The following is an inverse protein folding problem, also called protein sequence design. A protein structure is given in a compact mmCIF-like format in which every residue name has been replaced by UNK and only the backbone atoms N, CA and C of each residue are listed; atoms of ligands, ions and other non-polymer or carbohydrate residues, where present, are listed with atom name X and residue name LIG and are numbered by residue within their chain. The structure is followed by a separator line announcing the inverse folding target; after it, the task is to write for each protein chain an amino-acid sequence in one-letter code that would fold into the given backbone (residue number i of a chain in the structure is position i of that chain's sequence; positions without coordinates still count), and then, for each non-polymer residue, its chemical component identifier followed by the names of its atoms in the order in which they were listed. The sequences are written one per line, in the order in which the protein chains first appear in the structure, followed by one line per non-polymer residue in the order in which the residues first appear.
data_IF_255221882879
#
_entry.id   IF_255221882879
#
_cell.length_a   1.000
_cell.length_b   1.000
_cell.length_c   1.000
_cell.angle_alpha   90.00
_cell.angle_beta   90.00
_cell.angle_gamma   90.00
#
_symmetry.space_group_name_H-M   'P 1'
#
loop_
_entity.id
_entity.type
_entity.pdbx_description
1 polymer ?
#
# COMPACT_ATOMS: atom_id res chain seq x y z
N UNK A 1 4.99 -20.35 27.36
CA UNK A 1 4.59 -19.10 26.62
C UNK A 1 6.42 -18.70 24.93
N UNK A 2 5.50 -18.83 24.29
CA UNK A 2 6.43 -18.87 23.50
C UNK A 2 6.85 -17.68 22.71
N UNK A 3 8.12 -17.99 22.62
CA UNK A 3 9.20 -16.32 22.34
C UNK A 3 8.78 -15.48 21.93
N UNK A 4 7.28 -15.95 20.39
CA UNK A 4 6.76 -14.73 19.81
C UNK A 4 5.81 -13.87 21.26
N UNK A 5 4.72 -14.86 21.78
CA UNK A 5 4.07 -14.19 22.82
C UNK A 5 4.40 -13.49 23.89
N UNK A 6 5.84 -13.51 24.52
CA UNK A 6 6.35 -12.82 25.01
C UNK A 6 7.05 -11.66 24.62
N UNK A 7 7.50 -11.55 23.37
CA UNK A 7 7.63 -10.06 22.73
C UNK A 7 6.56 -9.21 22.37
N UNK A 8 5.42 -10.01 21.97
CA UNK A 8 3.78 -9.37 21.83
C UNK A 8 3.12 -8.57 22.78
N UNK A 9 3.38 -9.57 24.36
CA UNK A 9 3.09 -8.81 25.78
C UNK A 9 4.19 -7.76 26.32
N UNK A 10 5.53 -8.04 25.79
CA UNK A 10 6.43 -6.66 26.12
C UNK A 10 6.55 -5.76 25.21
N UNK A 11 5.83 -5.25 24.22
CA UNK A 11 5.21 -4.46 23.71
C UNK A 11 4.22 -3.68 24.11
N UNK A 12 3.30 -4.75 24.74
CA UNK A 12 2.24 -4.15 25.11
C UNK A 12 2.14 -3.35 26.82
N UNK A 13 3.06 -3.66 26.82
CA UNK A 13 3.61 -2.93 28.47
C UNK A 13 4.25 -2.10 28.37
N UNK A 14 5.44 -1.73 27.61
CA UNK A 14 6.24 -0.78 27.29
C UNK A 14 5.64 0.20 26.75
N UNK A 15 5.00 0.07 25.99
CA UNK A 15 3.78 1.16 25.23
C UNK A 15 3.32 1.88 26.46
N UNK A 16 2.50 1.29 27.37
CA UNK A 16 1.81 2.08 28.18
C UNK A 16 2.92 2.91 29.13
N UNK A 17 4.13 2.74 29.13
CA UNK A 17 4.79 3.85 29.99
C UNK A 17 5.76 4.27 28.87
N UNK A 18 5.43 6.15 29.02
CA UNK A 18 6.53 6.85 28.13
C UNK A 18 8.16 6.60 28.55
N UNK A 19 8.53 6.25 29.72
CA UNK A 19 9.75 6.01 30.57
C UNK A 19 10.55 4.72 29.09
N UNK A 20 9.80 3.47 28.79
CA UNK A 20 10.15 2.60 28.54
C UNK A 20 9.96 2.48 26.68
N UNK A 21 9.90 3.96 26.10
CA UNK A 21 9.73 3.91 24.64
C UNK A 21 11.18 3.51 24.21
N UNK A 22 12.20 3.69 24.53
CA UNK A 22 13.57 3.76 24.10
C UNK A 22 13.90 1.78 24.09
N UNK A 23 13.28 1.30 25.05
CA UNK A 23 13.40 0.04 25.21
C UNK A 23 12.59 -1.11 24.13
N UNK A 24 11.56 -0.30 23.71
CA UNK A 24 10.30 -0.13 22.82
C UNK A 24 11.13 -0.37 21.32
N UNK A 25 11.95 0.67 21.07
CA UNK A 25 12.47 1.14 19.89
C UNK A 25 13.77 -0.11 19.79
N UNK A 26 14.45 -0.55 20.75
CA UNK A 26 15.47 -1.19 20.81
C UNK A 26 14.86 -2.68 20.20
N UNK A 27 13.75 -2.86 20.98
CA UNK A 27 12.96 -4.49 20.90
C UNK A 27 12.41 -5.03 19.43
N UNK A 28 11.75 -3.46 18.87
CA UNK A 28 11.05 -3.46 17.21
C UNK A 28 12.18 -3.15 16.49
N UNK A 29 13.38 -2.92 16.16
CA UNK A 29 14.66 -2.84 15.82
C UNK A 29 15.36 -4.62 15.62
N UNK A 30 15.70 -5.00 16.88
CA UNK A 30 16.28 -6.11 17.16
C UNK A 30 15.25 -7.55 16.62
N UNK A 31 13.77 -6.70 16.44
CA UNK A 31 12.80 -8.13 16.23
C UNK A 31 12.46 -7.90 14.48
N UNK A 32 13.03 -6.87 14.06
CA UNK A 32 12.83 -6.23 12.50
C UNK A 32 12.85 -7.39 11.17
N UNK A 33 13.63 -8.59 11.57
CA UNK A 33 14.27 -8.92 10.20
C UNK A 33 15.12 -8.42 9.40
N UNK A 34 15.45 -6.87 9.75
CA UNK A 34 16.18 -6.05 9.02
C UNK A 34 17.79 -6.37 9.21
N UNK A 35 19.01 -6.41 8.64
CA UNK A 35 18.68 -5.70 6.70
C UNK A 35 18.08 -6.99 6.10
N UNK A 36 17.74 -8.38 6.48
CA UNK A 36 17.13 -9.23 5.62
C UNK A 36 15.76 -8.58 4.82
N UNK A 37 15.66 -9.65 3.45
CA UNK A 37 14.99 -9.44 2.52
C UNK A 37 13.75 -8.84 2.91
N UNK A 38 12.72 -9.37 3.88
CA UNK A 38 11.59 -9.24 4.42
C UNK A 38 11.42 -8.76 5.92
N UNK A 39 10.89 -6.76 6.19
CA UNK A 39 11.03 -6.70 7.62
C UNK A 39 10.03 -8.04 8.22
N UNK A 40 9.83 -7.65 9.34
CA UNK A 40 8.57 -8.65 10.78
C UNK A 40 7.19 -7.70 10.00
N UNK A 41 6.45 -8.63 9.47
CA UNK A 41 5.04 -7.67 8.89
C UNK A 41 4.31 -7.80 9.79
N UNK A 42 4.18 -9.26 10.74
CA UNK A 42 3.41 -9.36 11.52
C UNK A 42 3.36 -8.40 12.97
N UNK A 43 4.98 -8.30 13.19
CA UNK A 43 5.31 -7.25 14.27
C UNK A 43 4.72 -5.99 13.75
N UNK A 44 4.81 -5.86 12.33
CA UNK A 44 4.57 -4.43 12.51
C UNK A 44 3.37 -4.16 12.79
N UNK A 45 2.18 -5.29 12.37
CA UNK A 45 0.71 -5.41 12.43
C UNK A 45 0.25 -5.33 13.59
N UNK A 46 0.94 -6.15 14.32
CA UNK A 46 0.78 -6.11 15.82
C UNK A 46 0.74 -5.31 16.24
N UNK A 47 1.65 -4.38 16.48
CA UNK A 47 2.26 -3.19 17.14
C UNK A 47 1.05 -1.84 16.50
N UNK A 48 0.72 -1.86 15.08
CA UNK A 48 -0.27 -0.57 14.58
C UNK A 48 -1.50 -1.37 15.18
N UNK A 49 -2.17 -2.19 15.10
CA UNK A 49 -3.20 -3.13 16.34
C UNK A 49 -3.58 -2.07 17.37
N UNK A 50 -2.06 -1.88 18.72
CA UNK A 50 -2.23 -1.26 19.83
C UNK A 50 -2.85 0.15 19.76
N UNK A 51 -2.81 1.20 18.36
CA UNK A 51 -3.37 2.40 18.03
C UNK A 51 -4.98 1.94 17.33
N UNK A 52 -5.61 0.87 17.35
CA UNK A 52 -7.26 0.77 16.69
C UNK A 52 -8.23 0.91 18.13
N UNK A 53 -8.19 2.67 18.68
CA UNK A 53 -8.57 2.81 19.51
C UNK A 53 -9.07 4.16 19.91
N UNK A 54 -9.93 4.41 20.34
CA UNK A 54 -9.68 6.07 21.15
C UNK A 54 -9.44 6.49 22.74
N UNK A 55 -9.09 5.61 22.88
CA UNK A 55 -7.95 5.90 23.85
C UNK A 55 -6.39 6.09 24.11
N UNK A 56 -5.80 6.52 22.62
CA UNK A 56 -4.19 6.77 22.09
C UNK A 56 -4.25 7.93 22.91
N UNK A 57 -2.99 7.94 23.57
CA UNK A 57 -2.69 9.02 24.38
C UNK A 57 -1.40 10.11 24.08
N UNK A 58 -1.69 11.03 24.27
CA UNK A 58 -0.89 11.93 23.69
C UNK A 58 0.96 11.25 23.69
N UNK A 59 1.37 10.50 24.75
CA UNK A 59 2.64 10.49 24.45
C UNK A 59 2.71 9.42 23.66
N UNK A 60 1.66 8.17 23.48
CA UNK A 60 1.58 7.31 22.40
C UNK A 60 1.78 8.40 20.39
N UNK A 61 1.14 9.21 20.97
CA UNK A 61 0.95 10.35 19.42
C UNK A 61 2.30 10.58 19.44
N UNK A 62 2.75 11.41 20.11
CA UNK A 62 4.06 12.02 19.89
C UNK A 62 5.31 10.88 19.95
N UNK A 63 5.17 9.59 20.29
CA UNK A 63 5.85 8.62 19.88
C UNK A 63 5.82 8.32 17.95
N UNK A 64 4.90 8.23 17.67
CA UNK A 64 4.30 7.95 16.39
C UNK A 64 4.99 9.23 15.50
N UNK A 65 4.85 10.91 15.75
CA UNK A 65 5.32 11.37 15.47
C UNK A 65 6.40 11.58 15.38
N UNK A 66 7.22 11.01 16.16
CA UNK A 66 8.72 10.99 16.50
C UNK A 66 8.88 10.19 14.99
N UNK A 67 8.40 9.08 15.14
CA UNK A 67 9.33 7.89 14.49
C UNK A 67 8.67 8.36 12.84
N UNK A 68 7.77 8.95 12.05
CA UNK A 68 7.39 9.27 11.11
C UNK A 68 8.56 10.43 10.40
N UNK A 69 9.17 11.00 11.55
CA UNK A 69 10.15 11.88 10.96
C UNK A 69 11.42 11.53 10.43
N UNK A 70 11.80 10.10 10.87
CA UNK A 70 13.47 9.23 10.26
C UNK A 70 13.51 9.23 8.88
N UNK A 71 14.35 10.39 8.52
CA UNK A 71 14.55 10.27 7.33
C UNK A 71 15.25 9.29 6.71
N UNK A 72 15.67 9.33 5.07
CA UNK A 72 16.46 7.92 4.36
C UNK A 72 18.05 8.90 4.74
N UNK A 73 18.79 9.91 5.81
CA UNK A 73 19.85 10.25 5.99
C UNK A 73 20.15 9.50 7.58
N UNK A 74 19.33 9.36 8.47
CA UNK A 74 19.12 9.21 9.26
C UNK A 74 19.64 6.78 9.34
N UNK A 75 18.48 6.77 8.44
CA UNK A 75 18.33 5.20 8.19
C UNK A 75 17.80 5.08 6.61
N UNK A 76 19.16 4.08 6.17
CA UNK A 76 18.89 4.59 4.81
C UNK A 76 18.01 2.53 5.06
N UNK A 77 17.23 2.36 3.71
CA UNK A 77 16.06 0.60 3.52
C UNK A 77 16.29 -0.19 4.02
N UNK A 78 17.83 -0.98 4.39
CA UNK A 78 18.19 -1.73 4.96
C UNK A 78 18.36 -1.27 6.50
N UNK A 79 18.62 -0.64 7.02
CA UNK A 79 18.71 -0.08 8.46
C UNK A 79 17.77 -0.41 9.11
N UNK A 80 17.73 -1.82 10.19
CA UNK A 80 16.91 -1.93 11.12
C UNK A 80 15.54 -0.40 11.64
N UNK A 81 16.45 0.56 11.76
CA UNK A 81 15.77 1.89 12.35
C UNK A 81 14.60 2.31 11.13
N UNK A 82 14.76 2.07 10.21
CA UNK A 82 13.98 2.06 8.87
C UNK A 82 11.96 1.29 9.75
N UNK A 83 12.73 0.78 10.40
CA UNK A 83 11.18 -0.18 10.92
C UNK A 83 10.75 0.97 11.51
N UNK A 84 11.35 1.40 12.55
CA UNK A 84 10.26 2.60 12.99
C UNK A 84 9.40 3.43 12.34
N UNK A 85 9.64 4.01 11.60
CA UNK A 85 8.57 4.58 10.54
C UNK A 85 7.74 4.09 9.88
N UNK A 86 8.51 2.59 9.34
CA UNK A 86 7.45 1.48 8.91
C UNK A 86 6.11 1.20 10.04
N UNK A 87 6.90 0.97 11.47
CA UNK A 87 5.23 0.44 12.17
C UNK A 87 4.68 1.84 12.61
N UNK A 88 5.41 3.13 12.18
CA UNK A 88 4.64 4.33 12.76
C UNK A 88 3.38 4.71 11.59
N UNK A 89 3.73 4.79 10.74
CA UNK A 89 2.72 4.83 9.27
C UNK A 89 1.62 4.13 9.34
N UNK A 90 1.99 2.77 9.79
CA UNK A 90 0.97 2.07 9.85
C UNK A 90 -0.17 2.03 10.95
N UNK A 91 0.66 2.37 12.38
CA UNK A 91 -0.13 2.36 13.58
C UNK A 91 -0.72 4.19 13.25
N UNK A 92 -0.78 4.76 12.56
CA UNK A 92 -1.17 6.46 12.18
C UNK A 92 -2.59 5.93 11.26
N UNK A 93 -2.44 4.53 9.92
CA UNK A 93 -3.45 4.35 9.46
C UNK A 93 -4.27 3.50 10.47
N UNK A 94 -4.00 2.31 11.59
CA UNK A 94 -5.12 1.98 12.43
C UNK A 94 -5.74 3.34 13.23
N UNK A 95 -5.19 3.94 13.90
CA UNK A 95 -5.53 5.40 14.42
C UNK A 95 -6.82 5.84 13.52
N UNK A 96 -6.57 6.30 12.59
CA UNK A 96 -6.79 7.05 11.59
C UNK A 96 -8.35 6.92 11.83
N UNK A 97 -9.35 6.38 11.81
CA UNK A 97 -11.13 6.61 12.07
C UNK A 97 -11.40 6.97 13.42
N UNK A 98 -10.16 6.49 14.85
CA UNK A 98 -10.52 6.38 16.17
C UNK A 98 -10.07 8.27 16.05
N UNK A 99 -9.35 9.22 15.17
CA UNK A 99 -8.53 9.98 15.32
C UNK A 99 -9.54 11.41 15.38
N UNK A 100 -9.54 11.99 16.31
CA UNK A 100 -10.17 13.62 15.96
C UNK A 100 -9.50 14.34 14.54
N UNK A 101 -10.38 14.84 13.96
CA UNK A 101 -9.98 15.84 12.71
C UNK A 101 -8.82 16.10 12.70
N UNK A 102 -7.90 16.69 13.55
CA UNK A 102 -6.71 17.55 13.70
C UNK A 102 -5.76 16.37 13.57
N UNK A 103 -5.29 15.14 14.03
CA UNK A 103 -4.75 14.12 13.89
C UNK A 103 -4.87 13.37 12.48
N UNK A 104 -6.48 13.38 12.46
CA UNK A 104 -6.79 13.19 10.70
C UNK A 104 -5.90 13.49 9.63
N UNK A 105 -6.14 14.93 9.55
CA UNK A 105 -5.37 15.83 8.89
C UNK A 105 -3.63 15.53 8.76
N UNK A 106 -2.89 15.75 10.25
CA UNK A 106 -2.07 15.09 10.19
C UNK A 106 -1.45 13.97 9.92
N UNK A 107 -2.45 12.44 9.99
CA UNK A 107 -2.01 11.33 9.47
C UNK A 107 -2.38 11.34 8.29
N UNK A 108 -3.40 11.78 7.35
CA UNK A 108 -3.19 12.20 5.80
C UNK A 108 -1.85 12.72 5.25
N UNK A 109 -1.69 13.92 5.84
CA UNK A 109 0.01 14.60 5.55
C UNK A 109 0.93 13.79 5.34
N UNK A 110 1.20 12.82 6.23
CA UNK A 110 2.13 11.95 6.57
C UNK A 110 2.03 10.44 6.05
N UNK A 111 0.88 10.20 5.62
CA UNK A 111 0.75 9.31 4.35
C UNK A 111 1.20 9.63 2.75
N UNK A 112 0.96 10.89 2.75
CA UNK A 112 0.95 11.40 0.98
C UNK A 112 2.67 11.80 1.63
N UNK A 113 3.67 12.17 2.46
CA UNK A 113 5.02 11.77 2.36
C UNK A 113 5.42 10.47 2.32
N UNK A 114 4.93 9.58 3.14
CA UNK A 114 5.08 7.60 2.65
C UNK A 114 4.72 8.20 1.60
N UNK A 115 3.79 8.29 0.97
CA UNK A 115 3.86 7.34 -0.47
C UNK A 115 4.85 8.01 -1.23
N UNK A 116 5.27 9.02 -1.34
CA UNK A 116 6.69 9.56 -2.20
C UNK A 116 8.19 9.55 -1.37
N UNK A 117 7.97 8.47 0.15
CA UNK A 117 9.30 8.23 0.25
C UNK A 117 10.79 7.54 -0.51
N UNK A 118 11.79 7.83 -0.73
CA UNK A 118 12.88 7.45 -0.99
C UNK A 118 12.73 6.08 -0.93
N UNK A 119 12.62 5.71 0.82
CA UNK A 119 12.59 3.87 0.71
C UNK A 119 11.87 3.56 0.75
N UNK A 120 11.45 2.25 -0.10
CA UNK A 120 10.36 1.51 -0.98
C UNK A 120 10.01 0.86 0.42
N UNK A 121 10.17 0.74 1.37
CA UNK A 121 9.35 -0.08 2.50
C UNK A 121 8.54 1.02 3.17
N UNK A 122 9.00 2.34 3.13
CA UNK A 122 7.98 3.13 3.79
C UNK A 122 7.07 3.29 2.67
N UNK A 123 7.27 3.09 1.00
CA UNK A 123 5.93 2.91 0.28
C UNK A 123 4.98 2.11 0.33
N UNK A 124 5.84 1.05 0.95
CA UNK A 124 4.77 -0.02 1.63
C UNK A 124 3.65 -0.08 2.60
N UNK A 125 4.58 0.88 3.59
CA UNK A 125 4.01 1.11 4.90
C UNK A 125 2.87 2.14 4.52
N UNK A 126 2.60 2.89 3.54
CA UNK A 126 2.20 4.00 3.25
C UNK A 126 0.51 3.07 2.35
N UNK A 127 0.72 2.59 1.73
CA UNK A 127 0.22 1.14 1.18
C UNK A 127 -0.72 0.40 2.15
N UNK A 128 -0.15 0.07 3.00
CA UNK A 128 -0.59 -0.89 4.10
C UNK A 128 -1.48 0.28 5.35
N UNK A 129 -0.94 0.76 5.15
CA UNK A 129 -1.71 2.12 6.13
C UNK A 129 -3.01 2.63 5.18
N UNK A 130 -3.23 2.70 4.31
CA UNK A 130 -4.68 3.35 3.45
C UNK A 130 -5.15 1.73 3.27
N UNK A 131 -4.85 1.00 3.59
CA UNK A 131 -5.31 -0.35 3.73
C UNK A 131 -6.04 -0.64 4.99
N UNK A 132 -5.30 -0.02 5.94
CA UNK A 132 -6.17 -0.30 7.43
C UNK A 132 -7.09 0.66 7.22
N UNK A 133 -6.97 1.90 7.00
CA UNK A 133 -8.17 2.90 6.63
C UNK A 133 -9.42 2.27 5.55
N UNK A 134 -8.61 1.77 4.68
CA UNK A 134 -9.83 1.30 3.99
C UNK A 134 -10.88 -0.07 4.27
N UNK A 135 -10.24 -1.03 5.19
CA UNK A 135 -11.09 -2.17 5.55
C UNK A 135 -11.74 -1.50 6.81
N UNK A 136 -11.57 -1.01 7.68
CA UNK A 136 -12.64 -0.16 8.28
C UNK A 136 -13.66 0.50 7.55
N UNK A 137 -13.05 1.92 6.97
CA UNK A 137 -14.70 2.89 5.87
C UNK A 137 -13.61 3.17 4.47
N UNK A 138 -14.08 2.08 3.53
CA UNK A 138 -13.37 2.19 2.47
C UNK A 138 -13.99 3.75 1.86
N UNK A 139 -14.66 4.24 1.95
CA UNK A 139 -15.31 5.46 1.33
C UNK A 139 -13.98 6.59 1.88
N UNK A 140 -13.68 6.69 3.07
CA UNK A 140 -12.45 7.24 3.21
C UNK A 140 -11.62 7.47 2.42
N UNK A 141 -10.79 6.20 1.82
CA UNK A 141 -9.71 5.98 1.06
C UNK A 141 -10.09 6.37 -0.31
N UNK A 142 -11.61 6.10 -1.10
CA UNK A 142 -11.85 6.36 -1.93
C UNK A 142 -12.18 7.80 -2.35
N UNK A 143 -12.63 8.04 -1.28
CA UNK A 143 -12.61 9.89 -1.23
C UNK A 143 -11.62 11.05 -1.36
N UNK A 144 -10.42 10.12 -0.84
CA UNK A 144 -8.75 10.65 -0.09
C UNK A 144 -8.75 10.47 -1.89
N UNK A 145 -8.46 9.63 -2.90
CA UNK A 145 -7.79 9.40 -4.12
C UNK A 145 -8.58 10.39 -5.43
N UNK A 146 -10.09 10.32 -5.11
CA UNK A 146 -10.60 11.24 -5.75
C UNK A 146 -10.15 12.54 -6.04
N UNK A 147 -10.19 13.12 -4.49
CA UNK A 147 -9.56 14.42 -4.56
C UNK A 147 -7.97 14.72 -4.57
N UNK A 148 -7.30 13.53 -4.33
CA UNK A 148 -5.64 13.61 -4.58
C UNK A 148 -5.63 13.44 -6.62
N UNK A 149 -6.57 12.76 -7.01
CA UNK A 149 -6.06 12.01 -8.72
C UNK A 149 -5.11 12.90 -9.25
N UNK A 150 -6.09 14.20 -9.61
CA UNK A 150 -5.67 15.09 -10.64
C UNK A 150 -3.78 15.43 -10.54
N UNK A 151 -3.42 15.86 -9.44
CA UNK A 151 -2.31 16.13 -8.75
C UNK A 151 -1.26 15.69 -8.27
N UNK A 152 -2.02 13.74 -8.85
CA UNK A 152 -1.71 12.81 -7.88
C UNK A 152 0.08 12.45 -8.33
N UNK A 153 1.34 12.72 -8.16
CA UNK A 153 2.42 11.83 -8.37
C UNK A 153 1.93 10.45 -9.14
N UNK A 154 3.45 10.04 -9.80
CA UNK A 154 3.26 8.58 -10.16
C UNK A 154 3.46 7.30 -8.80
N UNK A 155 4.10 7.88 -8.31
CA UNK A 155 4.53 7.11 -6.75
C UNK A 155 3.10 6.78 -5.76
N UNK A 156 2.33 8.12 -5.77
CA UNK A 156 0.95 8.04 -5.32
C UNK A 156 0.34 7.73 -6.10
N UNK A 157 -0.23 7.64 -6.99
CA UNK A 157 -0.90 6.24 -8.18
C UNK A 157 -0.38 5.22 -7.88
N UNK A 158 0.66 4.69 -7.67
CA UNK A 158 1.24 3.32 -7.56
C UNK A 158 0.54 3.03 -6.00
N UNK A 159 0.67 3.79 -5.09
CA UNK A 159 0.55 3.37 -3.72
C UNK A 159 -1.31 3.55 -3.68
N UNK A 160 -2.09 4.33 -4.42
CA UNK A 160 -3.48 3.95 -4.41
C UNK A 160 -3.67 2.44 -5.75
N UNK A 161 -2.88 2.17 -6.08
CA UNK A 161 -3.00 0.81 -6.93
C UNK A 161 -3.00 -0.31 -5.88
N UNK A 162 -1.62 -0.15 -5.22
CA UNK A 162 -1.24 -1.11 -4.07
C UNK A 162 -2.23 -1.32 -2.85
N UNK A 163 -2.89 -0.03 -2.57
CA UNK A 163 -3.94 -0.18 -1.39
C UNK A 163 -4.97 -0.96 -1.81
N UNK A 164 -5.35 -0.63 -2.74
CA UNK A 164 -6.55 -1.23 -3.37
C UNK A 164 -6.49 -2.76 -4.01
N UNK A 165 -5.14 -3.22 -4.49
CA UNK A 165 -4.88 -4.28 -4.44
C UNK A 165 -5.04 -5.82 -3.20
N UNK A 166 -5.43 -5.38 -2.21
CA UNK A 166 -6.07 -5.64 -0.97
C UNK A 166 -7.21 -6.58 -0.89
N UNK A 167 -6.94 -7.97 -1.11
CA UNK A 167 -8.24 -9.10 -1.06
C UNK A 167 -9.18 -7.97 -0.29
N UNK A 168 -9.41 -8.01 1.12
CA UNK A 168 -10.23 -7.95 2.36
C UNK A 168 -10.73 -6.35 1.67
N UNK A 169 -10.31 -5.41 0.57
CA UNK A 169 -11.10 -4.41 0.26
C UNK A 169 -12.09 -4.54 -0.95
N UNK A 170 -11.59 -5.99 -1.86
CA UNK A 170 -12.73 -6.22 -2.89
C UNK A 170 -13.43 -7.39 -2.70
N UNK A 171 -13.94 -7.44 -1.16
CA UNK A 171 -14.85 -8.27 -0.94
C UNK A 171 -16.59 -7.70 -1.20
N UNK A 172 -16.22 -6.44 -1.45
CA UNK A 172 -17.80 -5.85 -2.07
C UNK A 172 -17.44 -5.00 -3.58
N UNK A 173 -18.04 -5.36 -4.41
CA UNK A 173 -18.13 -5.72 -5.46
C UNK A 173 -18.06 -4.14 -6.19
N UNK A 174 -18.86 -3.28 -5.24
CA UNK A 174 -18.54 -1.64 -5.54
C UNK A 174 -17.09 -1.53 -5.24
N UNK A 175 -16.32 -1.73 -4.33
CA UNK A 175 -14.88 -1.50 -3.87
C UNK A 175 -14.05 -1.84 -4.80
N UNK A 176 -14.27 -3.32 -5.48
CA UNK A 176 -13.67 -3.85 -6.90
C UNK A 176 -13.86 -2.75 -8.47
N UNK A 177 -14.89 -2.36 -8.15
CA UNK A 177 -15.09 -1.10 -9.53
C UNK A 177 -14.69 -0.17 -9.69
N UNK A 178 -14.30 0.35 -8.34
CA UNK A 178 -13.65 1.45 -7.96
C UNK A 178 -12.24 1.28 -8.47
N UNK A 179 -11.46 0.12 -7.88
CA UNK A 179 -10.28 -0.37 -7.94
C UNK A 179 -9.83 -0.24 -9.89
N UNK A 180 -11.13 -1.16 -10.49
CA UNK A 180 -10.92 -1.04 -11.76
C UNK A 180 -11.09 -0.07 -12.53
N UNK A 181 -11.95 1.20 -12.48
CA UNK A 181 -12.30 2.26 -12.95
C UNK A 181 -10.75 3.54 -12.79
N UNK A 182 -10.20 3.31 -11.33
CA UNK A 182 -9.17 4.13 -10.68
C UNK A 182 -7.74 3.45 -11.63
N UNK A 183 -7.95 2.20 -12.00
CA UNK A 183 -6.79 2.06 -13.00
C UNK A 183 -6.84 1.98 -13.93
N UNK A 184 -7.97 1.77 -14.70
CA UNK A 184 -8.68 2.35 -16.22
C UNK A 184 -8.01 4.08 -16.40
N UNK A 185 -8.43 5.05 -15.59
CA UNK A 185 -7.87 6.46 -15.55
C UNK A 185 -6.53 6.52 -15.64
N UNK A 186 -5.56 5.79 -14.77
CA UNK A 186 -4.30 5.72 -14.45
C UNK A 186 -3.56 5.03 -15.87
N UNK A 187 -4.35 3.93 -16.28
CA UNK A 187 -3.64 3.75 -17.77
C UNK A 187 -4.27 4.74 -18.70
N UNK A 188 -5.23 5.35 -19.00
CA UNK A 188 -5.62 6.56 -20.02
C UNK A 188 -4.12 7.45 -19.76
N UNK A 189 -4.05 7.62 -18.73
CA UNK A 189 -3.11 8.94 -18.60
C UNK A 189 -1.50 8.30 -18.96
N UNK A 190 -1.22 7.01 -18.72
CA UNK A 190 0.18 6.42 -19.33
C UNK A 190 -0.11 6.61 -21.11
N UNK A 191 -1.36 6.32 -21.74
CA UNK A 191 -1.22 5.99 -23.39
C UNK A 191 -1.34 7.91 -23.66
N UNK A 192 -1.77 8.78 -22.75
CA UNK A 192 -2.21 10.09 -23.34
C UNK A 192 -0.50 10.63 -23.03
N UNK A 193 0.27 10.14 -22.40
CA UNK A 193 1.54 11.02 -21.98
C UNK A 193 2.52 9.84 -22.46
N UNK A 194 3.18 9.97 -23.65
CA UNK A 194 4.33 9.46 -23.81
C UNK A 194 5.60 9.60 -23.29
N UNK A 195 6.03 10.49 -22.33
CA UNK A 195 6.98 11.19 -21.74
C UNK A 195 7.67 9.89 -20.45
N UNK A 196 6.68 9.55 -20.08
CA UNK A 196 6.28 8.79 -18.86
C UNK A 196 7.34 7.89 -18.75
N UNK A 197 7.73 7.01 -19.59
CA UNK A 197 8.41 5.57 -19.55
C UNK A 197 9.64 5.73 -19.14
N UNK A 198 10.72 6.37 -19.12
CA UNK A 198 12.34 6.89 -18.63
C UNK A 198 12.01 7.26 -17.29
N UNK A 199 11.25 6.98 -16.57
CA UNK A 199 11.45 7.72 -14.97
C UNK A 199 11.27 6.72 -13.88
N UNK A 200 12.15 6.71 -13.00
CA UNK A 200 12.43 5.18 -12.19
C UNK A 200 10.92 5.10 -11.46
N UNK A 201 10.05 6.64 -11.29
CA UNK A 201 8.41 6.33 -10.20
C UNK A 201 7.78 5.66 -11.53
N UNK A 202 7.93 6.22 -12.40
CA UNK A 202 7.22 4.98 -13.82
C UNK A 202 7.16 3.60 -13.58
N UNK A 203 8.63 3.65 -13.28
CA UNK A 203 8.82 2.10 -13.32
C UNK A 203 8.34 1.46 -12.22
N UNK A 204 8.07 2.11 -10.75
CA UNK A 204 8.04 1.75 -10.01
C UNK A 204 5.84 1.66 -9.73
N UNK A 205 5.69 2.81 -10.64
CA UNK A 205 4.36 2.55 -10.79
C UNK A 205 3.66 1.17 -11.82
N UNK A 206 4.38 1.04 -12.99
CA UNK A 206 4.35 -0.45 -13.89
C UNK A 206 4.44 -1.39 -13.26
N UNK A 207 5.12 -1.88 -12.65
CA UNK A 207 5.63 -2.75 -11.15
C UNK A 207 3.86 -2.76 -10.56
N UNK A 208 3.81 -1.72 -10.14
CA UNK A 208 2.15 -1.86 -9.31
C UNK A 208 0.79 -2.42 -10.40
N UNK A 209 1.01 -2.16 -11.23
CA UNK A 209 0.17 -2.11 -12.26
C UNK A 209 0.15 -3.31 -12.63
N UNK A 210 1.28 -3.82 -13.25
CA UNK A 210 1.99 -5.17 -13.63
C UNK A 210 1.43 -7.03 -12.53
N UNK A 211 1.06 -6.25 -11.57
CA UNK A 211 0.41 -6.91 -10.63
C UNK A 211 -1.47 -6.98 -10.04
N UNK A 212 -1.13 -5.54 -9.72
CA UNK A 212 -2.40 -5.28 -9.18
C UNK A 212 -3.40 -5.48 -10.22
N UNK A 213 -3.55 -5.40 -11.34
CA UNK A 213 -5.17 -5.64 -12.13
C UNK A 213 -5.40 -7.17 -12.39
N UNK A 214 -4.71 -7.91 -11.87
CA UNK A 214 -4.57 -9.45 -12.06
C UNK A 214 -5.68 -9.68 -10.29
N UNK A 215 -5.54 -9.18 -9.55
CA UNK A 215 -6.24 -8.93 -8.60
C UNK A 215 -8.56 -8.58 -8.58
N UNK A 216 -7.95 -7.40 -9.28
CA UNK A 216 -9.50 -6.90 -9.44
C UNK A 216 -10.03 -8.17 -10.38
N UNK A 217 -9.29 -8.42 -11.38
CA UNK A 217 -9.92 -9.46 -12.03
C UNK A 217 -10.80 -10.52 -12.01
N UNK A 218 -9.67 -11.16 -10.78
CA UNK A 218 -9.83 -12.37 -10.06
C UNK A 218 -10.94 -12.13 -9.24
N UNK A 219 -11.65 -10.83 -9.03
CA UNK A 219 -12.76 -10.70 -8.05
C UNK A 219 -14.13 -9.80 -8.96
N UNK A 220 -14.04 -9.43 -10.66
CA UNK A 220 -14.90 -9.04 -11.12
C UNK A 220 -14.19 -9.05 -12.51
N UNK A 221 -14.42 -10.43 -12.90
CA UNK A 221 -13.79 -10.94 -14.49
C UNK A 221 -14.55 -9.90 -15.26
N UNK A 222 -15.51 -10.13 -15.62
CA UNK A 222 -16.36 -9.96 -17.10
C UNK A 222 -15.55 -8.13 -17.00
N UNK A 223 -15.76 -7.66 -16.17
CA UNK A 223 -14.94 -6.18 -15.92
C UNK A 223 -14.15 -6.02 -16.01
N UNK A 224 -12.81 -6.75 -15.83
CA UNK A 224 -12.15 -7.03 -15.40
C UNK A 224 -11.33 -6.94 -16.66
N UNK A 225 -12.03 -8.14 -17.66
CA UNK A 225 -11.13 -8.39 -18.83
C UNK A 225 -11.34 -7.61 -19.51
N UNK A 226 -13.09 -6.92 -19.81
CA UNK A 226 -13.11 -5.72 -20.52
C UNK A 226 -11.79 -4.20 -20.49
N UNK A 227 -11.60 -4.29 -19.01
CA UNK A 227 -10.69 -3.32 -19.02
C UNK A 227 -9.24 -4.03 -19.87
N UNK A 228 -8.46 -5.09 -19.43
CA UNK A 228 -8.04 -5.78 -19.97
C UNK A 228 -8.02 -5.42 -21.92
N UNK A 229 -9.03 -5.60 -22.05
CA UNK A 229 -9.46 -5.63 -23.85
C UNK A 229 -8.98 -4.36 -24.02
N UNK A 230 -9.91 -3.14 -23.46
CA UNK A 230 -9.36 -1.85 -23.94
C UNK A 230 -8.66 -1.32 -24.87
N UNK A 231 -7.52 -1.67 -24.19
CA UNK A 231 -6.17 -1.23 -24.97
C UNK A 231 -5.30 -2.37 -25.89
N UNK A 232 -6.18 -2.98 -26.43
CA UNK A 232 -5.16 -4.05 -27.33
C UNK A 232 -5.39 -3.57 -29.20
N UNK A 233 -5.85 -2.26 -29.27
CA UNK A 233 -5.74 -1.69 -30.39
C UNK A 233 -4.55 -0.65 -30.43
N UNK A 234 -4.23 0.08 -29.56
CA UNK A 234 -3.32 0.64 -29.17
C UNK A 234 -1.98 0.86 -29.91
N UNK A 235 -1.40 -0.55 -29.60
CA UNK A 235 -0.10 -0.73 -29.90
C UNK A 235 0.88 -0.02 -28.54
N UNK A 236 0.79 0.48 -27.60
CA UNK A 236 1.36 0.70 -26.68
C UNK A 236 2.09 -0.06 -25.99
N UNK A 237 3.45 -0.23 -26.14
CA UNK A 237 4.49 -0.96 -25.61
C UNK A 237 4.38 -1.40 -23.99
N UNK A 238 4.40 0.01 -23.40
CA UNK A 238 3.68 0.16 -21.89
C UNK A 238 2.63 -0.25 -21.50
N UNK A 239 1.89 -0.64 -22.20
CA UNK A 239 0.44 -1.13 -21.75
C UNK A 239 0.44 -2.69 -22.15
N UNK A 240 1.00 -2.54 -23.16
CA UNK A 240 0.99 -4.35 -23.83
C UNK A 240 1.98 -5.09 -22.39
N UNK A 241 3.19 -4.73 -21.86
CA UNK A 241 3.79 -4.85 -21.01
C UNK A 241 3.07 -5.08 -19.66
N UNK A 242 2.20 -4.70 -19.46
CA UNK A 242 1.37 -4.31 -18.08
C UNK A 242 0.44 -5.43 -17.98
N UNK A 243 -0.29 -5.46 -19.07
CA UNK A 243 -1.15 -6.56 -19.39
C UNK A 243 -1.08 -7.94 -19.53
N UNK A 244 0.25 -7.98 -20.41
CA UNK A 244 1.04 -9.28 -20.40
C UNK A 244 1.00 -9.99 -19.15
N UNK A 245 2.19 -8.98 -18.36
CA UNK A 245 2.26 -9.49 -16.76
C UNK A 245 1.25 -9.85 -16.21
N UNK A 246 0.02 -9.17 -15.98
CA UNK A 246 -0.89 -9.60 -15.29
C UNK A 246 -2.12 -10.98 -15.85
N UNK A 247 -2.06 -11.49 -17.21
CA UNK A 247 -2.36 -12.25 -17.93
C UNK A 247 -1.63 -13.81 -17.23
N UNK A 248 -0.64 -13.49 -17.54
CA UNK A 248 0.47 -14.87 -16.74
C UNK A 248 0.22 -15.08 -15.42
N UNK A 249 -0.32 -14.30 -14.29
CA UNK A 249 -1.13 -14.24 -12.66
C UNK A 249 -2.33 -15.76 -12.46
N UNK A 250 -1.40 -16.84 -12.02
CA UNK A 250 -2.21 -18.14 -11.58
C UNK A 250 -3.47 -17.83 -11.09
N UNK A 251 -3.59 -16.62 -10.86
CA UNK A 251 -5.28 -16.45 -10.20
C UNK A 251 -6.22 -16.16 -11.22
N UNK A 252 -6.02 -15.42 -12.54
CA UNK A 252 -6.67 -15.99 -13.42
C UNK A 252 -6.22 -16.29 -14.93
N UNK A 253 -5.00 -16.69 -14.96
CA UNK A 253 -4.34 -17.72 -15.80
C UNK A 253 -5.03 -19.39 -15.89
N UNK A 254 -5.16 -19.79 -14.70
CA UNK A 254 -5.51 -21.06 -14.45
C UNK A 254 -7.42 -21.06 -14.57
N UNK A 255 -7.93 -19.90 -14.12
CA UNK A 255 -9.58 -19.89 -13.53
C UNK A 255 -10.16 -19.95 -14.97
N UNK A 256 -9.44 -18.56 -15.87
CA UNK A 256 -10.28 -17.79 -16.91
C UNK A 256 -9.61 -17.86 -18.26
N UNK A 257 -9.02 -19.05 -18.26
CA UNK A 257 -8.05 -19.43 -19.88
C UNK A 257 -8.58 -19.47 -21.27
N UNK A 258 -9.83 -19.60 -20.97
CA UNK A 258 -10.27 -18.54 -22.60
C UNK A 258 -10.67 -16.97 -22.46
N UNK A 259 -10.75 -16.63 -21.79
CA UNK A 259 -10.62 -15.00 -21.48
C UNK A 259 -9.37 -14.73 -21.56
N UNK A 260 -8.05 -15.37 -21.13
CA UNK A 260 -6.94 -14.99 -20.93
C UNK A 260 -5.91 -15.23 -22.72
N UNK A 261 -6.78 -16.38 -23.38
CA UNK A 261 -6.36 -16.54 -24.42
C UNK A 261 -7.13 -15.85 -25.58
N UNK A 262 -8.23 -15.14 -25.16
CA UNK A 262 -8.83 -14.40 -26.24
C UNK A 262 -8.34 -12.80 -26.16
N UNK A 263 -7.67 -12.56 -24.62
CA UNK A 263 -7.20 -11.26 -24.42
C UNK A 263 -5.78 -11.47 -24.96
N UNK A 264 -4.98 -12.42 -25.10
CA UNK A 264 -3.58 -12.18 -25.96
C UNK A 264 -3.90 -12.65 -27.48
N UNK A 265 -4.94 -13.22 -27.81
CA UNK A 265 -5.25 -12.79 -29.52
C UNK A 265 -5.18 -11.67 -29.91
N UNK A 266 -6.16 -10.95 -28.89
CA UNK A 266 -6.47 -9.24 -29.50
C UNK A 266 -5.02 -8.68 -29.08
N UNK A 267 -4.37 -8.76 -28.64
CA UNK A 267 -3.17 -7.99 -28.94
C UNK A 267 -2.13 -8.44 -29.51
N UNK A 268 -1.85 -9.98 -30.02
CA UNK A 268 -1.43 -10.52 -30.93
C UNK A 268 -0.11 -10.85 -30.11
N UNK A 269 -0.08 -11.81 -28.78
CA UNK A 269 1.49 -11.68 -27.73
C UNK A 269 2.32 -13.05 -28.34
#
# INVERSE_FOLDING_TARGET
MGTREIVFTSICEKLKNAAEFEELEMLLMNESNLPGPRGNLELAAFFADQYQSTVVTDKMWELLLRWVKYDERQADTNDPRVFLPFCAIQAMGALYIYANEARRELITIEIVKAMNDTRWRIREGAAMSLQRIGEKQFVVIQNLFERMYHNASLLEKRAFVAAMAHPPLLKQESNTRFSIKLSERILDDIVLDDTLGKSEDYRVLSKGLEYALSVFVEKLPVEGFALLNKYSDKGDKRINKIIKSNLGKSRIAKKYSDEVEHTIALYGF
#
